data_IF_105900095483
#
_entry.id   IF_105900095483
#
_cell.length_a   1.000
_cell.length_b   1.000
_cell.length_c   1.000
_cell.angle_alpha   90.00
_cell.angle_beta   90.00
_cell.angle_gamma   90.00
#
_symmetry.space_group_name_H-M   'P 1'
#
loop_
_entity.id
_entity.type
_entity.pdbx_description
1 polymer ?
#
# COMPACT_ATOMS: atom_id res chain seq x y z
N UNK A 1 9.24 -12.78 -1.27
CA UNK A 1 9.04 -12.00 -2.65
C UNK A 1 7.99 -12.47 -3.53
N UNK A 2 8.27 -13.78 -3.73
CA UNK A 2 7.06 -14.60 -4.86
C UNK A 2 5.64 -14.69 -3.81
N UNK A 3 6.38 -14.96 -3.00
CA UNK A 3 4.60 -15.02 -1.58
C UNK A 3 4.06 -13.96 -1.75
N UNK A 4 4.70 -12.39 -1.53
CA UNK A 4 4.31 -11.54 -1.21
C UNK A 4 3.32 -11.12 -2.89
N UNK A 5 3.82 -11.10 -3.70
CA UNK A 5 3.65 -10.93 -5.28
C UNK A 5 1.79 -11.72 -5.21
N UNK A 6 1.72 -13.19 -5.10
CA UNK A 6 0.58 -13.90 -4.93
C UNK A 6 -0.37 -12.91 -4.10
N UNK A 7 -0.27 -12.64 -2.69
CA UNK A 7 -1.09 -12.02 -2.12
C UNK A 7 -1.60 -11.04 -2.57
N UNK A 8 -0.29 -9.92 -3.61
CA UNK A 8 -1.05 -8.48 -3.76
C UNK A 8 -1.80 -8.92 -5.15
N UNK A 9 -1.78 -10.07 -5.58
CA UNK A 9 -2.85 -10.37 -6.57
C UNK A 9 -3.92 -11.26 -5.88
N UNK A 10 -3.79 -11.64 -5.08
CA UNK A 10 -5.27 -12.24 -4.65
C UNK A 10 -6.10 -10.36 -4.11
N UNK A 11 -4.93 -9.92 -3.68
CA UNK A 11 -5.78 -8.66 -2.98
C UNK A 11 -6.01 -7.61 -4.20
N UNK A 12 -5.43 -7.75 -4.86
CA UNK A 12 -6.26 -6.50 -6.59
C UNK A 12 -7.27 -7.98 -6.79
N UNK A 13 -7.83 -8.36 -6.77
CA UNK A 13 -8.75 -9.50 -7.46
C UNK A 13 -10.06 -8.98 -6.63
N UNK A 14 -9.61 -8.85 -5.67
CA UNK A 14 -10.63 -8.79 -4.32
C UNK A 14 -11.21 -7.54 -4.42
N UNK A 15 -10.22 -6.54 -4.10
CA UNK A 15 -10.62 -5.19 -4.25
C UNK A 15 -11.67 -4.45 -5.66
N UNK A 16 -11.19 -5.48 -6.33
CA UNK A 16 -12.17 -5.05 -8.07
C UNK A 16 -13.45 -5.99 -7.94
N UNK A 17 -13.75 -7.25 -7.03
CA UNK A 17 -14.75 -7.93 -7.18
C UNK A 17 -15.68 -7.65 -5.40
N UNK A 18 -15.20 -7.43 -4.69
CA UNK A 18 -16.24 -7.57 -3.00
C UNK A 18 -15.64 -6.54 -2.45
N UNK A 19 -14.93 -5.73 -2.22
CA UNK A 19 -14.91 -4.97 -1.51
C UNK A 19 -14.17 -3.34 -2.45
N UNK A 20 -14.48 -2.18 -2.30
CA UNK A 20 -14.27 -1.24 -2.93
C UNK A 20 -13.33 -0.07 -2.00
N UNK A 21 -12.51 -0.90 -1.48
CA UNK A 21 -11.12 -0.59 -0.65
C UNK A 21 -9.69 -0.60 -1.54
N UNK A 22 -8.81 0.17 -1.59
CA UNK A 22 -7.67 0.01 -2.50
C UNK A 22 -6.61 -0.72 -1.64
N UNK A 23 -7.02 -1.96 -1.27
CA UNK A 23 -6.81 -2.78 -0.61
C UNK A 23 -4.91 -3.30 -1.34
N UNK A 24 -4.32 -3.12 -2.26
CA UNK A 24 -3.14 -2.88 -2.84
C UNK A 24 -2.61 -2.38 -2.58
N UNK A 25 -2.72 -0.90 -2.53
CA UNK A 25 -2.17 0.35 -1.92
C UNK A 25 -2.21 0.71 -0.83
N UNK A 26 -3.19 0.42 0.45
CA UNK A 26 -3.10 0.28 1.58
C UNK A 26 -1.97 -1.16 1.94
N UNK A 27 -1.66 -2.03 1.76
CA UNK A 27 -0.87 -3.48 1.83
C UNK A 27 0.51 -2.76 1.91
N UNK A 28 0.85 -2.23 0.68
CA UNK A 28 1.88 -1.41 -0.26
C UNK A 28 2.73 -0.39 0.97
N UNK A 29 1.73 0.34 1.19
CA UNK A 29 1.89 1.46 2.06
C UNK A 29 2.86 0.82 3.94
N UNK A 30 2.02 -0.12 4.33
CA UNK A 30 2.25 -0.58 5.27
C UNK A 30 3.40 -1.46 5.45
N UNK A 31 3.97 -2.35 4.16
CA UNK A 31 4.56 -3.19 3.64
C UNK A 31 5.96 -2.25 3.48
N UNK A 32 5.71 -0.73 3.43
CA UNK A 32 7.14 0.41 2.70
C UNK A 32 6.94 1.08 4.66
N UNK A 33 6.32 1.33 5.07
CA UNK A 33 6.61 1.80 6.15
C UNK A 33 7.15 0.52 7.45
N UNK A 34 7.35 -0.34 7.19
CA UNK A 34 7.74 -1.66 7.48
C UNK A 34 9.66 -2.40 6.98
N UNK A 35 9.47 -1.59 5.78
CA UNK A 35 10.87 -2.40 4.89
C UNK A 35 10.85 -1.56 4.17
N UNK A 36 11.44 -0.53 3.96
CA UNK A 36 12.13 0.37 3.13
C UNK A 36 13.06 -0.39 1.78
N UNK A 37 12.86 -0.80 1.12
CA UNK A 37 13.22 -1.49 -0.01
C UNK A 37 13.09 -0.82 -1.32
N UNK A 38 13.99 -0.70 -2.25
CA UNK A 38 13.40 -0.16 -4.10
C UNK A 38 12.72 -1.39 -4.56
N UNK A 39 12.53 -2.56 -4.22
CA UNK A 39 11.54 -3.52 -4.67
C UNK A 39 10.08 -3.50 -3.91
N UNK A 40 9.54 -2.19 -3.61
CA UNK A 40 8.45 -1.80 -3.48
C UNK A 40 7.78 -1.12 -4.33
N UNK A 41 9.45 -0.11 -4.71
CA UNK A 41 8.74 0.88 -6.00
C UNK A 41 8.28 -0.20 -7.31
N UNK A 42 9.08 -0.91 -7.43
CA UNK A 42 8.49 -1.37 -8.26
C UNK A 42 7.14 -2.61 -8.09
N UNK A 43 7.12 -3.05 -7.40
CA UNK A 43 5.39 -3.23 -7.13
C UNK A 43 4.50 -2.44 -6.71
N UNK A 44 5.33 -1.17 -6.55
CA UNK A 44 4.12 -0.10 -6.89
C UNK A 44 3.49 -0.05 -8.24
N UNK A 45 4.55 0.54 -8.95
CA UNK A 45 4.34 0.36 -10.26
C UNK A 45 3.75 -0.62 -11.32
N UNK A 46 3.68 -1.88 -10.66
CA UNK A 46 3.57 -3.63 -11.74
C UNK A 46 1.88 -3.19 -11.16
N UNK A 47 1.72 -3.29 -9.64
CA UNK A 47 0.44 -3.28 -9.66
C UNK A 47 -0.47 -2.00 -9.19
N UNK A 48 -0.13 -0.99 -9.79
CA UNK A 48 -0.76 0.05 -10.01
C UNK A 48 -1.20 0.17 -11.78
N UNK A 49 -0.75 -0.69 -12.60
CA UNK A 49 -1.05 -1.04 -13.95
C UNK A 49 -1.76 -1.98 -13.76
N UNK A 50 -1.64 -3.16 -12.75
CA UNK A 50 -2.45 -4.26 -13.18
C UNK A 50 -4.26 -3.19 -12.37
N UNK A 51 -4.22 -2.65 -10.99
CA UNK A 51 -5.13 -1.95 -10.41
C UNK A 51 -5.64 -1.27 -11.74
N UNK A 52 -5.20 -0.49 -12.47
CA UNK A 52 -5.97 0.65 -13.81
C UNK A 52 -6.38 -0.41 -14.67
N UNK A 53 -5.71 -1.40 -15.44
CA UNK A 53 -5.98 -2.92 -16.26
C UNK A 53 -7.24 -2.99 -15.75
N UNK A 54 -7.65 -3.34 -14.06
CA UNK A 54 -8.83 -4.28 -13.99
C UNK A 54 -9.89 -3.26 -13.47
N UNK A 55 -10.19 -2.47 -13.45
CA UNK A 55 -10.89 -1.23 -13.48
C UNK A 55 -11.15 -0.66 -14.21
N UNK A 56 -10.79 -1.30 -15.51
CA UNK A 56 -10.81 -0.07 -17.07
C UNK A 56 -10.51 1.43 -16.78
N UNK A 57 -9.53 2.10 -15.74
CA UNK A 57 -8.94 3.08 -15.65
C UNK A 57 -7.89 3.55 -16.64
N UNK A 58 -7.81 4.86 -16.73
CA UNK A 58 -6.65 5.55 -17.29
C UNK A 58 -4.61 4.36 -17.48
N UNK A 59 -4.61 3.49 -18.33
CA UNK A 59 -3.17 2.86 -17.67
C UNK A 59 -2.06 4.13 -17.81
N UNK A 60 -1.35 3.56 -16.18
CA UNK A 60 -0.47 4.50 -16.14
C UNK A 60 -0.79 5.67 -14.92
N UNK A 61 -1.80 6.34 -15.31
CA UNK A 61 -2.08 7.51 -14.15
C UNK A 61 -1.88 6.74 -12.57
N UNK A 62 -2.45 5.83 -12.45
CA UNK A 62 -2.94 4.61 -11.26
C UNK A 62 -1.09 4.47 -10.83
N UNK A 63 -0.28 4.14 -11.58
CA UNK A 63 0.90 3.58 -11.19
C UNK A 63 1.73 4.53 -11.03
N UNK A 64 1.66 6.20 -11.54
CA UNK A 64 2.26 7.10 -11.21
C UNK A 64 1.27 7.63 -9.77
N UNK A 65 0.51 7.42 -9.52
CA UNK A 65 -0.11 7.78 -7.86
C UNK A 65 0.51 6.72 -7.08
N UNK A 66 0.28 5.34 -7.39
CA UNK A 66 1.06 4.32 -6.25
C UNK A 66 2.58 4.34 -6.03
N UNK A 67 3.22 4.52 -7.14
CA UNK A 67 4.79 5.42 -6.93
C UNK A 67 5.11 6.23 -5.45
N UNK A 68 4.50 7.41 -6.24
CA UNK A 68 4.18 8.82 -5.67
C UNK A 68 3.88 8.62 -3.84
N UNK A 69 3.04 7.21 -3.25
CA UNK A 69 2.74 7.18 -2.07
C UNK A 69 3.32 6.02 -1.54
N UNK A 70 4.22 5.18 -2.65
CA UNK A 70 5.27 4.56 -1.86
C UNK A 70 6.49 5.09 -1.66
N UNK A 71 6.96 6.15 -2.38
CA UNK A 71 8.07 6.80 -2.21
C UNK A 71 7.73 8.03 -1.22
N UNK A 72 6.59 8.97 -0.71
CA UNK A 72 6.44 9.66 0.32
C UNK A 72 6.74 8.64 1.44
N UNK A 73 6.09 7.25 1.29
CA UNK A 73 6.02 6.47 2.61
C UNK A 73 7.36 6.18 3.40
N UNK A 74 8.26 5.90 1.80
CA UNK A 74 9.71 4.90 2.01
C UNK A 74 10.59 6.57 2.52
N UNK A 75 10.16 7.83 2.42
CA UNK A 75 10.84 8.74 2.93
C UNK A 75 10.47 9.37 4.64
N UNK A 76 9.11 9.12 4.69
CA UNK A 76 8.88 9.29 6.34
C UNK A 76 8.88 8.13 7.03
N UNK A 77 9.09 6.76 6.92
CA UNK A 77 9.32 5.76 7.40
C UNK A 77 10.85 5.79 7.50
N UNK A 78 11.68 6.83 7.71
CA UNK A 78 13.19 7.25 7.74
C UNK A 78 12.99 8.14 9.03
N UNK A 79 12.01 8.68 9.23
CA UNK A 79 11.92 9.84 9.98
C UNK A 79 11.75 8.95 11.52
N UNK A 80 12.12 9.81 12.89
CA UNK A 80 12.87 9.89 14.10
C UNK A 80 10.90 9.37 14.66
N UNK A 81 9.82 9.78 13.98
CA UNK A 81 8.70 9.63 14.02
C UNK A 81 7.96 8.10 13.84
N UNK A 82 8.89 7.57 13.05
CA UNK A 82 8.45 6.17 12.07
C UNK A 82 8.06 5.08 13.30
N UNK A 83 8.89 4.76 14.71
CA UNK A 83 9.11 3.78 15.42
C UNK A 83 7.83 3.69 16.07
N UNK A 84 6.27 4.73 15.60
CA UNK A 84 5.16 4.19 16.34
C UNK A 84 3.95 3.59 15.35
N UNK A 85 3.88 2.61 15.37
CA UNK A 85 2.71 1.81 14.90
C UNK A 85 1.69 2.15 14.54
N UNK A 86 1.02 3.89 15.37
CA UNK A 86 -0.16 3.99 15.19
C UNK A 86 0.26 5.14 14.24
N UNK A 87 0.65 5.60 13.75
CA UNK A 87 0.32 6.78 12.79
C UNK A 87 0.58 6.15 11.21
N UNK A 88 0.61 4.71 11.00
CA UNK A 88 -0.07 4.42 10.22
C UNK A 88 -1.59 4.50 9.60
N UNK A 89 -2.24 4.83 10.47
CA UNK A 89 -3.54 5.07 10.62
C UNK A 89 -3.51 6.25 10.18
N UNK A 90 -3.24 7.38 10.43
CA UNK A 90 -3.96 8.88 9.60
C UNK A 90 -3.02 9.06 8.21
N UNK A 91 -1.64 8.61 8.29
CA UNK A 91 -0.94 8.37 7.11
C UNK A 91 -1.44 7.63 5.95
N UNK A 92 -2.41 6.65 6.14
CA UNK A 92 -3.07 5.86 5.30
C UNK A 92 -4.60 6.07 4.89
N UNK A 93 -5.08 7.35 6.26
CA UNK A 93 -6.38 7.76 6.07
C UNK A 93 -5.88 9.09 4.66
N UNK A 94 -4.72 10.20 4.98
CA UNK A 94 -4.39 11.17 3.99
C UNK A 94 -3.90 10.14 2.83
N UNK A 95 -3.53 9.08 2.61
CA UNK A 95 -2.97 8.67 1.21
C UNK A 95 -4.48 8.01 0.69
N UNK A 96 -5.29 7.44 1.57
CA UNK A 96 -6.52 7.23 0.44
C UNK A 96 -7.34 8.11 0.32
N UNK A 97 -6.89 9.17 0.98
CA UNK A 97 -8.46 10.19 0.55
C UNK A 97 -8.19 10.95 -0.46
N UNK A 98 -6.53 11.04 -0.45
CA UNK A 98 -5.79 11.76 -1.86
C UNK A 98 -6.11 11.00 -3.06
N UNK A 99 -5.91 9.71 -2.80
CA UNK A 99 -6.15 9.00 -3.86
C UNK A 99 -7.63 8.62 -4.59
N UNK A 100 -8.44 8.80 -3.77
CA UNK A 100 -9.79 9.44 -3.96
C UNK A 100 -10.34 10.54 -4.67
N UNK A 101 -9.57 11.29 -4.27
CA UNK A 101 -9.40 12.67 -5.01
C UNK A 101 -9.07 12.89 -6.27
N UNK A 102 -7.87 12.17 -6.32
CA UNK A 102 -7.11 12.13 -7.92
C UNK A 102 -8.23 10.97 -8.66
N UNK A 103 -8.88 10.12 -8.24
CA UNK A 103 -9.93 9.19 -8.89
C UNK A 103 -10.95 9.90 -9.88
N UNK A 104 -11.71 10.66 -8.44
CA UNK A 104 -12.57 11.38 -8.57
C UNK A 104 -13.18 12.48 -9.81
N UNK A 105 -11.72 13.10 -9.61
CA UNK A 105 -11.57 14.52 -10.83
C UNK A 105 -10.81 13.56 -12.10
N UNK A 106 -10.44 12.46 -12.50
CA UNK A 106 -10.32 11.78 -13.24
C UNK A 106 -11.14 11.29 -14.59
N UNK A 107 -12.41 10.92 -13.58
CA UNK A 107 -13.75 10.11 -14.10
C UNK A 107 -14.84 10.89 -13.90
N UNK A 108 -14.24 12.59 -13.06
CA UNK A 108 -15.75 13.90 -13.45
C UNK A 108 -16.44 12.86 -12.62
N UNK A 109 -16.07 12.07 -11.45
CA UNK A 109 -17.84 11.73 -10.74
C UNK A 109 -17.48 12.42 -8.92
N UNK A 110 -18.62 12.86 -8.68
CA UNK A 110 -18.54 13.49 -7.64
C UNK A 110 -18.65 12.97 -6.05
N UNK A 111 -18.96 11.56 -6.22
CA UNK A 111 -18.58 10.70 -5.48
C UNK A 111 -17.88 10.58 -4.37
N UNK A 112 -17.39 10.82 -3.44
CA UNK A 112 -16.14 10.97 -2.23
C UNK A 112 -17.19 9.78 -1.42
N UNK A 113 -16.83 8.59 -1.17
CA UNK A 113 -17.50 8.03 0.00
C UNK A 113 -16.70 7.65 1.02
N UNK A 114 -16.14 8.46 1.97
CA UNK A 114 -15.36 8.89 3.19
C UNK A 114 -15.44 8.19 3.96
N UNK A 115 -16.89 7.27 4.17
CA UNK A 115 -17.31 7.01 5.10
C UNK A 115 -16.07 5.19 4.52
N UNK A 116 -15.41 4.99 3.54
CA UNK A 116 -15.30 3.79 3.11
C UNK A 116 -13.29 3.86 3.61
N UNK A 117 -13.26 5.34 3.29
CA UNK A 117 -11.78 5.54 3.50
C UNK A 117 -11.33 5.59 5.26
N UNK A 118 -12.44 6.14 6.02
CA UNK A 118 -12.41 6.16 7.12
C UNK A 118 -11.97 4.54 7.84
N UNK A 119 -12.86 3.81 7.57
CA UNK A 119 -12.97 2.08 7.78
C UNK A 119 -11.71 1.67 6.84
N UNK A 120 -11.20 1.96 6.08
CA UNK A 120 -10.02 1.39 5.49
C UNK A 120 -8.53 2.33 5.97
N UNK A 121 -8.46 2.91 6.57
CA UNK A 121 -7.57 3.64 7.28
C UNK A 121 -7.26 2.76 8.40
N UNK A 122 -8.44 2.80 9.77
CA UNK A 122 -8.71 1.76 10.69
C UNK A 122 -8.03 0.50 10.83
N UNK A 123 -8.50 0.28 9.04
CA UNK A 123 -8.06 -1.29 8.97
C UNK A 123 -6.80 -1.34 8.03
N UNK A 124 -6.07 -0.50 8.66
CA UNK A 124 -4.90 -0.28 8.38
C UNK A 124 -3.55 -1.04 9.21
N UNK A 125 -4.18 -0.56 10.34
CA UNK A 125 -3.58 -1.07 11.64
C UNK A 125 -2.91 -3.03 12.30
N UNK A 126 -4.82 -3.55 11.88
CA UNK A 126 -4.66 -4.45 11.65
C UNK A 126 -3.78 -5.85 10.46
N UNK A 127 -4.15 -4.87 9.39
CA UNK A 127 -2.94 -5.23 7.73
C UNK A 127 -1.34 -4.67 8.71
N UNK A 128 -0.98 -3.83 8.70
CA UNK A 128 0.19 -3.73 9.09
C UNK A 128 0.83 -4.54 10.46
N UNK A 129 0.26 -5.30 11.21
CA UNK A 129 0.97 -6.38 12.22
C UNK A 129 0.79 -7.20 11.37
N UNK A 130 0.21 -7.76 10.71
CA UNK A 130 -0.17 -8.95 10.15
C UNK A 130 0.89 -8.99 8.82
N UNK A 131 1.16 -8.06 8.14
CA UNK A 131 2.17 -7.98 7.18
C UNK A 131 3.61 -8.01 8.08
N UNK A 132 3.58 -7.56 9.17
CA UNK A 132 4.86 -7.67 9.72
C UNK A 132 5.21 -8.64 10.56
N UNK A 133 4.34 -9.86 10.88
CA UNK A 133 4.56 -11.23 11.51
C UNK A 133 4.87 -11.70 10.27
N UNK A 134 4.33 -11.68 9.03
CA UNK A 134 4.56 -12.40 7.68
C UNK A 134 5.89 -12.19 7.49
N UNK A 135 6.34 -10.64 7.69
CA UNK A 135 7.93 -10.26 7.01
C UNK A 135 9.12 -11.14 8.25
N UNK A 136 8.31 -10.94 9.45
CA UNK A 136 9.06 -11.96 10.01
C UNK A 136 9.12 -13.48 10.02
N UNK A 137 8.49 -14.20 9.44
CA UNK A 137 8.40 -15.70 9.48
C UNK A 137 8.87 -15.91 7.96
N UNK A 138 8.89 -15.34 6.52
CA UNK A 138 8.84 -15.96 5.44
C UNK A 138 10.44 -14.48 5.20
N UNK A 139 10.79 -14.08 5.64
CA UNK A 139 11.70 -13.49 5.21
C UNK A 139 12.85 -13.46 5.70
N UNK A 140 13.85 -14.57 5.00
CA UNK A 140 14.38 -14.75 5.69
C UNK A 140 16.00 -13.79 5.93
N UNK A 141 16.53 -13.73 7.37
CA UNK A 141 17.06 -12.22 7.99
C UNK A 141 18.24 -12.99 7.49
N UNK A 142 19.49 -12.24 6.45
CA UNK A 142 21.28 -13.05 6.59
C UNK A 142 21.33 -13.10 7.82
N UNK A 143 21.87 -13.98 8.22
CA UNK A 143 22.15 -13.94 9.57
C UNK A 143 23.53 -13.14 9.57
N UNK A 144 23.85 -12.14 10.73
CA UNK A 144 24.85 -11.35 11.27
C UNK A 144 25.86 -12.08 11.56
N UNK A 145 26.51 -12.42 10.61
CA UNK A 145 28.42 -13.22 10.76
C UNK A 145 29.08 -12.29 11.84
N UNK A 146 28.58 -12.29 12.98
CA UNK A 146 29.83 -11.74 13.77
C UNK A 146 30.59 -12.52 13.68
N UNK A 147 31.75 -11.42 13.24
CA UNK A 147 33.35 -11.87 12.78
C UNK A 147 33.60 -11.72 14.49
N UNK A 148 34.15 -12.86 15.29
CA UNK A 148 34.64 -13.20 16.76
C UNK A 148 36.26 -13.67 15.86
#
# INVERSE_FOLDING_TARGET
>A
MKTFVITLIIAAFLQTTILPIDLVLLILICRTYIKSEKSNLYLAFAFGLLNSHLNLNLLGLQSLVYLFFVQTTESLSKMRLAGNPLLIVPISLIFLSLNQVVISMINHSVVLEFSRVIFASLLSLPTFYLIRFWEERFVVRKEIKLRV
#
